data_IF_035866508486
#
_entry.id   IF_035866508486
#
_cell.length_a   1.000
_cell.length_b   1.000
_cell.length_c   1.000
_cell.angle_alpha   90.00
_cell.angle_beta   90.00
_cell.angle_gamma   90.00
#
_symmetry.space_group_name_H-M   'P 1'
#
loop_
_entity.id
_entity.type
_entity.pdbx_description
1 polymer ?
#
# COMPACT_ATOMS: atom_id res chain seq x y z
N UNK A 1 10.01 8.82 -28.03
CA UNK A 1 10.50 9.22 -26.42
C UNK A 1 9.56 8.68 -25.39
N UNK A 2 10.35 7.57 -24.78
CA UNK A 2 9.31 7.45 -23.54
C UNK A 2 9.50 7.65 -22.51
N UNK A 3 7.89 8.59 -22.11
CA UNK A 3 8.07 9.67 -21.08
C UNK A 3 7.95 8.72 -19.12
N UNK A 4 8.49 8.54 -18.85
CA UNK A 4 8.94 7.33 -18.03
C UNK A 4 7.68 7.88 -17.12
N UNK A 5 7.26 8.85 -16.56
CA UNK A 5 6.36 9.78 -15.76
C UNK A 5 4.88 9.33 -16.46
N UNK A 6 4.95 9.32 -17.79
CA UNK A 6 3.58 9.02 -18.10
C UNK A 6 3.02 7.31 -17.88
N UNK A 7 4.70 6.24 -18.58
CA UNK A 7 4.16 5.13 -18.34
C UNK A 7 4.04 4.32 -16.80
N UNK A 8 4.93 5.27 -16.01
CA UNK A 8 4.24 4.67 -14.62
C UNK A 8 2.67 5.01 -14.10
N UNK A 9 2.27 6.39 -14.71
CA UNK A 9 0.76 6.63 -14.30
C UNK A 9 -0.21 6.35 -15.13
N UNK A 10 0.18 5.03 -16.48
CA UNK A 10 -0.48 4.35 -16.68
C UNK A 10 -0.43 2.68 -16.20
N UNK A 11 0.60 2.67 -15.87
CA UNK A 11 0.91 1.03 -15.16
C UNK A 11 -0.09 1.22 -13.60
N UNK A 12 0.42 2.40 -13.06
CA UNK A 12 -0.91 2.48 -11.92
C UNK A 12 -2.11 3.00 -11.71
N UNK A 13 -2.72 3.19 -13.60
CA UNK A 13 -3.99 3.38 -13.57
C UNK A 13 -4.55 2.13 -13.93
N UNK A 14 -3.79 0.94 -15.01
CA UNK A 14 -3.92 -0.46 -15.09
C UNK A 14 -3.77 -1.27 -13.56
N UNK A 15 -3.14 -1.03 -12.18
CA UNK A 15 -3.22 -1.60 -10.91
C UNK A 15 -4.58 -1.07 -10.35
N UNK A 16 -4.89 0.54 -10.58
CA UNK A 16 -6.22 0.64 -10.37
C UNK A 16 -7.40 0.04 -10.21
N UNK A 17 -7.45 -0.85 -11.58
CA UNK A 17 -8.45 -0.96 -12.16
C UNK A 17 -9.33 -2.33 -11.35
N UNK A 18 -8.71 -2.82 -10.65
CA UNK A 18 -9.14 -4.26 -9.59
C UNK A 18 -8.32 -4.07 -8.17
N UNK A 19 -9.47 -4.59 -7.38
CA UNK A 19 -9.19 -4.89 -5.96
C UNK A 19 -7.70 -5.46 -5.71
N UNK A 20 -7.53 -6.68 -6.88
CA UNK A 20 -5.63 -7.21 -6.37
C UNK A 20 -5.29 -5.82 -6.86
N UNK A 21 -5.40 -5.33 -7.86
CA UNK A 21 -4.09 -4.11 -8.23
C UNK A 21 -4.23 -2.70 -7.28
N UNK A 22 -5.07 -2.50 -6.88
CA UNK A 22 -5.38 -1.58 -5.25
C UNK A 22 -4.43 -1.82 -4.06
N UNK A 23 -3.98 -3.55 -3.67
CA UNK A 23 -3.59 -3.84 -3.02
C UNK A 23 -2.30 -3.96 -3.20
N UNK A 24 -1.72 -4.15 -4.52
CA UNK A 24 -0.33 -4.22 -5.38
C UNK A 24 0.44 -2.85 -5.10
N UNK A 25 -0.46 -1.98 -5.47
CA UNK A 25 -0.03 -0.53 -5.46
C UNK A 25 0.10 -0.06 -4.23
N UNK A 26 -1.24 -0.37 -2.88
CA UNK A 26 -0.60 0.03 -1.62
C UNK A 26 -0.09 -0.44 -1.00
N UNK A 27 0.92 -1.65 -1.57
CA UNK A 27 1.95 -2.60 -0.88
C UNK A 27 3.45 -1.90 -1.44
N UNK A 28 3.10 -1.58 -2.61
CA UNK A 28 4.37 -0.89 -3.17
C UNK A 28 4.89 0.37 -2.84
N UNK A 29 3.36 1.42 -2.41
CA UNK A 29 3.62 2.44 -2.00
C UNK A 29 4.24 2.28 -0.25
N UNK A 30 3.87 0.89 0.65
CA UNK A 30 4.32 1.40 1.88
C UNK A 30 5.88 0.56 2.03
N UNK A 31 6.08 0.09 0.70
CA UNK A 31 7.43 -0.20 1.00
C UNK A 31 8.11 0.75 0.40
N UNK A 32 8.02 1.45 -0.35
CA UNK A 32 8.39 2.74 -0.71
C UNK A 32 8.61 4.14 0.35
N UNK A 33 7.67 3.88 1.73
CA UNK A 33 8.24 4.92 2.52
C UNK A 33 8.68 3.90 3.67
N UNK A 34 8.72 2.88 3.04
CA UNK A 34 10.04 1.86 4.48
C UNK A 34 11.31 1.95 3.70
N UNK A 35 11.59 2.70 2.53
CA UNK A 35 12.85 2.47 2.05
C UNK A 35 13.28 3.87 2.64
N UNK A 36 12.88 4.63 2.03
CA UNK A 36 12.54 6.61 2.61
C UNK A 36 12.61 6.33 4.07
N UNK A 37 11.95 6.00 4.98
CA UNK A 37 12.61 6.32 6.62
C UNK A 37 13.08 5.11 6.95
N UNK A 38 13.98 4.31 6.19
CA UNK A 38 14.84 3.28 6.76
C UNK A 38 15.87 4.50 6.61
N UNK A 39 16.10 4.47 4.92
CA UNK A 39 17.18 5.99 4.70
C UNK A 39 17.59 6.81 5.28
N UNK A 40 16.55 7.48 5.95
CA UNK A 40 16.22 8.90 6.77
C UNK A 40 16.61 8.62 8.38
N UNK A 41 16.17 6.76 8.62
CA UNK A 41 16.04 6.33 9.80
C UNK A 41 17.58 6.65 10.95
N UNK A 42 18.79 6.81 9.61
CA UNK A 42 20.30 7.69 9.89
C UNK A 42 20.14 8.50 10.95
N UNK A 43 19.66 9.54 10.78
CA UNK A 43 19.34 10.72 11.30
C UNK A 43 18.46 10.85 12.78
N UNK A 44 17.79 9.47 12.47
CA UNK A 44 16.55 9.48 13.80
C UNK A 44 17.15 8.80 15.16
N UNK A 45 16.50 9.16 16.32
CA UNK A 45 17.09 8.46 17.65
C UNK A 45 16.22 7.28 17.56
N UNK A 46 16.77 6.41 18.42
CA UNK A 46 16.04 5.03 18.26
C UNK A 46 14.51 5.30 19.10
N UNK A 47 14.45 5.85 20.08
CA UNK A 47 12.88 6.46 20.58
C UNK A 47 11.96 6.68 19.38
N UNK A 48 12.54 7.12 18.74
CA UNK A 48 11.94 8.34 17.70
C UNK A 48 11.61 7.12 16.36
N UNK A 49 12.53 5.94 16.31
CA UNK A 49 12.02 4.98 15.15
C UNK A 49 10.83 3.75 15.23
N UNK A 50 10.66 3.69 16.95
CA UNK A 50 9.76 2.49 17.03
C UNK A 50 8.63 2.85 16.91
N UNK A 51 8.12 4.27 17.13
CA UNK A 51 6.29 4.59 16.85
C UNK A 51 6.46 4.42 14.69
N UNK A 52 7.00 5.42 14.04
CA UNK A 52 7.30 5.09 12.62
C UNK A 52 7.29 3.14 12.44
N UNK A 53 7.99 2.49 12.78
CA UNK A 53 7.90 1.05 12.26
C UNK A 53 6.78 0.53 13.06
N UNK A 54 6.24 0.64 14.13
CA UNK A 54 4.68 0.09 14.39
C UNK A 54 3.59 0.61 13.35
N UNK A 55 3.71 1.85 13.03
CA UNK A 55 2.55 2.07 11.86
C UNK A 55 3.75 1.28 10.52
N UNK A 56 4.36 1.60 9.92
CA UNK A 56 4.87 0.79 9.13
C UNK A 56 4.14 -0.70 8.91
N UNK A 57 4.01 -1.17 10.01
CA UNK A 57 4.09 -2.93 10.19
C UNK A 57 2.19 -3.26 10.48
N UNK A 58 1.44 -1.97 10.93
CA UNK A 58 0.07 -2.10 11.20
C UNK A 58 -0.85 -1.69 10.20
N UNK A 59 -0.55 -0.69 9.69
CA UNK A 59 -1.07 -0.09 8.48
C UNK A 59 -1.58 -1.12 7.46
N UNK A 60 -0.40 -1.60 6.68
CA UNK A 60 -1.00 -2.84 5.43
C UNK A 60 -1.62 -4.03 6.37
N UNK A 61 -1.45 -4.22 7.50
CA UNK A 61 -2.55 -5.53 8.01
C UNK A 61 -3.87 -5.16 7.97
N UNK A 62 -4.03 -3.60 8.72
CA UNK A 62 -5.12 -3.01 8.97
C UNK A 62 -5.82 -3.06 7.82
N UNK A 63 -5.21 -2.50 6.84
CA UNK A 63 -5.65 -2.39 5.56
C UNK A 63 -5.94 -3.66 4.41
N UNK A 64 -5.01 -4.12 4.34
CA UNK A 64 -5.70 -6.08 4.55
C UNK A 64 -6.80 -6.30 4.70
N UNK A 65 -7.06 -6.10 6.58
CA UNK A 65 -8.40 -6.42 7.19
C UNK A 65 -9.56 -5.56 6.52
N UNK A 66 -9.57 -4.78 6.45
CA UNK A 66 -10.36 -3.54 5.72
C UNK A 66 -10.72 -3.99 4.04
N UNK A 67 -10.16 -4.28 3.67
CA UNK A 67 -10.18 -4.88 2.09
C UNK A 67 -10.54 -6.05 2.03
N UNK A 68 -9.80 -6.49 2.84
CA UNK A 68 -10.80 -8.64 2.74
C UNK A 68 -11.83 -8.21 3.52
N UNK A 69 -12.41 -7.42 4.75
CA UNK A 69 -14.03 -7.24 4.74
C UNK A 69 -14.87 -6.87 3.72
N UNK A 70 -13.95 -5.57 3.20
CA UNK A 70 -14.75 -4.83 2.07
C UNK A 70 -15.17 -5.66 0.68
N UNK A 71 -14.40 -6.45 0.52
CA UNK A 71 -14.63 -7.87 -0.48
C UNK A 71 -15.16 -8.73 -0.51
N UNK A 72 -15.21 -9.59 1.33
CA UNK A 72 -16.20 -10.20 1.60
C UNK A 72 -17.80 -9.95 1.38
N UNK A 73 -17.94 -8.59 1.80
CA UNK A 73 -18.83 -7.90 1.93
C UNK A 73 -19.69 -8.07 0.49
N UNK A 74 -18.80 -7.71 -0.35
CA UNK A 74 -19.49 -7.60 -2.14
C UNK A 74 -20.13 -9.14 -2.95
N UNK A 75 -20.00 -9.94 -2.07
CA UNK A 75 -20.74 -11.31 -2.00
C UNK A 75 -21.64 -11.66 -1.45
N UNK A 76 -23.11 -10.73 -1.21
CA UNK A 76 -24.03 -10.56 -0.43
C UNK A 76 -24.95 -10.11 -1.45
N UNK A 77 -24.86 -10.12 -2.57
CA UNK A 77 -25.65 -9.70 -3.80
C UNK A 77 -25.97 -10.98 -4.54
N UNK A 78 -26.94 -11.70 -4.74
CA UNK A 78 -27.76 -12.82 -6.06
C UNK A 78 -26.95 -13.67 -6.15
N UNK A 79 -27.00 -15.33 -5.73
CA UNK A 79 -28.03 -16.00 -5.79
C UNK A 79 -28.30 -16.93 -4.83
N UNK A 80 -29.74 -16.91 -4.23
CA UNK A 80 -30.28 -18.49 -4.13
C UNK A 80 -31.53 -16.82 -4.13
#
# INVERSE_FOLDING_TARGET
>A
MSNPIKDFGSVAQGLARNPLGIIALFIVLIYGFASLVVGASSYLQPSERAPIIWFMVLFPVVVLGVFGWLVSEHHKKCLF
#
